data_IF_535001777315
#
_entry.id   IF_535001777315
#
_cell.length_a   1.000
_cell.length_b   1.000
_cell.length_c   1.000
_cell.angle_alpha   90.00
_cell.angle_beta   90.00
_cell.angle_gamma   90.00
#
_symmetry.space_group_name_H-M   'P 1'
#
loop_
_entity.id
_entity.type
_entity.pdbx_description
1 polymer ?
#
# COMPACT_ATOMS: atom_id res chain seq x y z
N UNK A 1 -25.78 35.76 -25.65
CA UNK A 1 -24.34 35.15 -24.92
C UNK A 1 -24.27 33.87 -24.36
N UNK A 2 -23.37 33.06 -25.01
CA UNK A 2 -23.35 31.71 -25.21
C UNK A 2 -22.64 31.03 -24.23
N UNK A 3 -22.85 30.31 -23.16
CA UNK A 3 -21.93 29.56 -21.86
C UNK A 3 -20.68 29.11 -22.35
N UNK A 4 -19.78 29.36 -21.83
CA UNK A 4 -18.45 28.72 -22.65
C UNK A 4 -18.35 27.18 -21.45
N UNK A 5 -18.33 26.52 -22.48
CA UNK A 5 -18.01 25.16 -21.65
C UNK A 5 -16.48 24.37 -21.17
N UNK A 6 -16.35 23.90 -20.11
CA UNK A 6 -15.30 23.47 -19.48
C UNK A 6 -14.21 22.98 -20.54
N UNK A 7 -12.95 24.11 -20.37
CA UNK A 7 -11.86 23.65 -20.95
C UNK A 7 -11.29 22.34 -21.10
N UNK A 8 -11.56 21.36 -21.97
CA UNK A 8 -10.37 20.10 -21.81
C UNK A 8 -9.04 20.23 -21.82
N UNK A 9 -8.52 19.95 -20.67
CA UNK A 9 -7.11 20.71 -20.74
C UNK A 9 -6.71 19.09 -21.78
N UNK A 10 -6.15 19.46 -22.91
CA UNK A 10 -5.57 18.52 -23.98
C UNK A 10 -4.38 18.16 -23.37
N UNK A 11 -4.26 17.22 -22.62
CA UNK A 11 -2.58 16.53 -22.51
C UNK A 11 -2.16 16.12 -23.83
N UNK A 12 -1.74 17.25 -25.23
CA UNK A 12 -0.73 16.58 -26.01
C UNK A 12 0.63 16.54 -25.06
N UNK A 13 0.45 14.81 -24.92
CA UNK A 13 1.94 14.69 -24.41
C UNK A 13 1.92 13.68 -25.43
N UNK A 14 2.94 13.84 -26.31
CA UNK A 14 3.43 12.69 -27.47
C UNK A 14 3.61 11.21 -26.67
N UNK A 15 2.97 10.50 -26.92
CA UNK A 15 2.62 9.09 -26.70
C UNK A 15 4.21 8.82 -26.49
N UNK A 16 5.03 8.78 -25.35
CA UNK A 16 6.42 8.08 -25.51
C UNK A 16 6.46 6.43 -25.63
N UNK A 17 6.60 6.46 -27.18
CA UNK A 17 6.44 4.74 -27.33
C UNK A 17 8.04 4.21 -26.79
N UNK A 18 8.01 3.00 -26.44
CA UNK A 18 9.54 2.58 -26.48
C UNK A 18 10.21 2.55 -27.44
N UNK A 19 11.53 2.99 -27.44
CA UNK A 19 12.37 2.28 -28.92
C UNK A 19 12.34 0.88 -28.74
N UNK A 20 11.59 0.89 -30.57
CA UNK A 20 12.02 -0.57 -30.59
C UNK A 20 13.54 -0.89 -30.96
N UNK A 21 13.44 -2.04 -29.93
CA UNK A 21 14.75 -2.59 -29.75
C UNK A 21 15.03 -3.64 -30.97
N UNK A 22 16.22 -3.32 -31.13
CA UNK A 22 16.64 -4.66 -32.32
C UNK A 22 16.94 -6.06 -31.56
N UNK A 23 16.51 -7.17 -32.10
CA UNK A 23 16.62 -8.68 -31.67
C UNK A 23 18.07 -8.76 -31.32
N UNK A 24 19.48 -7.76 -31.73
CA UNK A 24 20.10 -7.98 -30.95
C UNK A 24 20.58 -7.42 -29.32
N UNK A 25 19.68 -5.89 -29.74
CA UNK A 25 19.78 -5.34 -28.56
C UNK A 25 19.25 -5.60 -27.38
N UNK A 26 18.12 -6.38 -27.95
CA UNK A 26 17.41 -7.29 -27.15
C UNK A 26 17.89 -8.54 -26.35
N UNK A 27 18.60 -9.06 -27.20
CA UNK A 27 19.58 -10.04 -26.33
C UNK A 27 20.50 -9.63 -25.43
N UNK A 28 20.82 -8.12 -26.11
CA UNK A 28 21.88 -8.24 -25.13
C UNK A 28 21.44 -7.70 -23.93
N UNK A 29 20.75 -6.59 -23.75
CA UNK A 29 19.79 -6.99 -22.54
C UNK A 29 19.47 -7.86 -21.74
N UNK A 30 18.87 -8.73 -22.19
CA UNK A 30 18.50 -10.10 -21.28
C UNK A 30 19.71 -11.06 -21.01
N UNK A 31 20.78 -10.85 -21.60
CA UNK A 31 22.19 -11.34 -20.87
C UNK A 31 22.65 -10.60 -19.71
N UNK A 32 22.80 -9.03 -19.76
CA UNK A 32 23.29 -8.28 -19.06
C UNK A 32 22.30 -8.18 -17.52
N UNK A 33 21.14 -8.00 -18.12
CA UNK A 33 20.13 -7.62 -17.50
C UNK A 33 19.64 -8.36 -15.73
N UNK A 34 19.79 -9.54 -15.77
CA UNK A 34 19.62 -10.70 -14.51
C UNK A 34 21.08 -11.73 -14.55
N UNK A 35 22.22 -10.83 -14.50
CA UNK A 35 23.42 -11.83 -14.38
C UNK A 35 23.61 -11.92 -12.93
N UNK A 36 23.62 -12.44 -12.22
CA UNK A 36 24.46 -13.03 -10.95
C UNK A 36 25.67 -12.46 -10.69
N UNK A 37 25.68 -11.55 -9.47
CA UNK A 37 27.00 -10.92 -9.40
C UNK A 37 27.27 -9.86 -9.88
N UNK A 38 26.56 -9.28 -11.44
CA UNK A 38 26.11 -7.56 -11.42
C UNK A 38 25.23 -6.80 -11.14
N UNK A 39 25.36 -6.07 -9.68
CA UNK A 39 24.49 -5.57 -9.15
C UNK A 39 23.95 -4.35 -10.50
N UNK A 40 22.47 -3.94 -10.04
CA UNK A 40 21.73 -2.94 -11.25
C UNK A 40 22.66 -1.37 -11.15
N UNK A 41 23.16 -0.83 -10.19
CA UNK A 41 23.98 0.37 -9.84
C UNK A 41 25.96 -0.09 -10.97
N UNK A 42 26.16 -1.17 -10.47
CA UNK A 42 27.55 -1.68 -11.52
C UNK A 42 27.35 -1.49 -12.85
N UNK A 43 26.06 -2.40 -13.35
CA UNK A 43 25.68 -2.26 -14.81
C UNK A 43 25.66 -0.82 -14.88
N UNK A 44 24.52 -0.23 -14.60
CA UNK A 44 24.34 1.16 -14.97
C UNK A 44 26.12 2.40 -15.00
N UNK A 45 26.78 1.93 -13.97
CA UNK A 45 28.22 2.37 -14.32
C UNK A 45 28.70 1.98 -15.72
N UNK A 46 28.33 0.74 -15.87
CA UNK A 46 29.29 0.17 -17.28
C UNK A 46 28.43 0.66 -18.32
N UNK A 47 27.44 1.02 -18.35
CA UNK A 47 26.49 1.33 -19.29
C UNK A 47 27.09 2.64 -19.87
N UNK A 48 27.22 3.53 -18.68
CA UNK A 48 27.60 4.93 -18.81
C UNK A 48 28.97 5.21 -19.50
N UNK A 49 29.58 4.03 -18.79
CA UNK A 49 31.11 4.31 -19.52
C UNK A 49 31.29 3.85 -21.06
N UNK A 50 30.76 2.45 -21.44
CA UNK A 50 30.57 1.71 -22.53
C UNK A 50 29.69 2.05 -23.84
N UNK A 51 28.43 3.40 -23.14
CA UNK A 51 27.25 3.54 -24.02
C UNK A 51 25.89 2.75 -24.17
N UNK A 52 26.62 1.44 -24.53
CA UNK A 52 25.13 0.26 -24.80
C UNK A 52 25.72 -1.21 -24.26
N UNK A 53 24.81 -2.08 -23.82
CA UNK A 53 24.85 -3.27 -23.19
C UNK A 53 26.10 -3.76 -24.73
N UNK A 54 25.47 -4.20 -25.78
CA UNK A 54 26.37 -4.56 -26.99
C UNK A 54 27.55 -3.91 -26.90
N UNK A 55 28.19 -3.14 -26.61
CA UNK A 55 29.56 -2.58 -26.37
C UNK A 55 30.64 -3.12 -25.32
N UNK A 56 29.66 -3.10 -24.18
CA UNK A 56 29.98 -3.89 -23.06
C UNK A 56 30.63 -4.85 -23.09
N UNK A 57 29.43 -6.24 -23.91
CA UNK A 57 30.02 -7.60 -23.91
C UNK A 57 31.30 -7.30 -24.93
N UNK A 58 31.13 -6.26 -25.56
CA UNK A 58 32.51 -6.79 -26.73
C UNK A 58 34.15 -6.22 -25.92
N UNK A 59 33.75 -5.40 -24.66
CA UNK A 59 34.76 -4.94 -24.47
C UNK A 59 35.93 -5.44 -23.47
N UNK A 60 37.05 -5.69 -23.69
CA UNK A 60 37.90 -6.46 -22.35
C UNK A 60 37.72 -6.66 -21.39
N UNK A 61 37.81 -7.77 -20.60
CA UNK A 61 37.90 -7.75 -19.26
C UNK A 61 38.76 -6.96 -18.25
N UNK A 62 39.97 -6.72 -18.92
CA UNK A 62 40.83 -4.76 -18.59
C UNK A 62 39.87 -3.79 -18.21
N UNK A 63 39.59 -3.76 -19.43
CA UNK A 63 38.64 -2.49 -19.57
C UNK A 63 37.71 -2.48 -18.40
N UNK A 64 36.65 -3.48 -18.40
CA UNK A 64 36.17 -3.82 -17.75
C UNK A 64 36.18 -3.36 -15.72
N UNK A 65 37.14 -4.10 -16.00
CA UNK A 65 37.83 -4.30 -14.52
C UNK A 65 38.26 -3.17 -14.40
N UNK A 66 38.44 -1.88 -15.20
CA UNK A 66 39.32 -0.37 -14.86
C UNK A 66 37.79 0.12 -14.23
N UNK A 67 37.08 0.18 -15.05
CA UNK A 67 35.90 1.06 -14.65
C UNK A 67 35.02 0.33 -13.54
N UNK A 68 34.98 -0.42 -13.02
CA UNK A 68 34.77 -1.15 -11.99
C UNK A 68 35.05 -1.85 -11.25
N UNK A 69 35.18 -3.51 -11.61
CA UNK A 69 36.28 -4.27 -10.78
C UNK A 69 35.89 -5.78 -11.52
N UNK A 70 37.02 -6.83 -10.86
CA UNK A 70 37.45 -7.63 -12.20
C UNK A 70 35.91 -8.88 -11.77
N UNK A 71 35.39 -8.62 -10.99
CA UNK A 71 34.44 -9.53 -10.02
C UNK A 71 33.63 -8.69 -11.37
N UNK A 72 33.27 -7.90 -11.51
CA UNK A 72 32.04 -7.50 -12.78
C UNK A 72 32.75 -7.76 -14.00
N UNK A 73 33.76 -7.87 -14.55
CA UNK A 73 34.65 -8.55 -15.53
C UNK A 73 33.94 -9.81 -15.55
N UNK A 74 34.24 -10.70 -14.78
CA UNK A 74 33.78 -11.81 -14.52
C UNK A 74 32.26 -12.80 -14.88
N UNK A 75 31.79 -11.48 -14.06
CA UNK A 75 30.01 -11.93 -13.85
C UNK A 75 29.65 -11.13 -15.62
N UNK A 76 30.13 -10.20 -16.08
CA UNK A 76 29.83 -9.80 -17.75
C UNK A 76 30.03 -11.04 -18.65
N UNK A 77 31.44 -11.80 -18.17
CA UNK A 77 31.32 -13.07 -19.08
C UNK A 77 30.74 -14.30 -19.17
N UNK A 78 30.32 -14.29 -17.75
CA UNK A 78 29.54 -15.82 -17.29
C UNK A 78 28.25 -15.18 -17.07
N UNK A 79 27.41 -14.10 -17.84
CA UNK A 79 26.66 -13.33 -18.15
C UNK A 79 25.92 -14.69 -19.78
N UNK A 80 26.87 -14.97 -20.58
CA UNK A 80 26.29 -15.94 -21.41
C UNK A 80 25.68 -17.21 -20.95
N UNK A 81 24.47 -17.26 -21.61
CA UNK A 81 23.74 -18.52 -20.66
C UNK A 81 22.82 -19.28 -21.67
N UNK A 82 22.92 -21.07 -21.78
CA UNK A 82 22.78 -22.00 -22.76
C UNK A 82 21.27 -21.61 -23.54
N UNK A 83 20.54 -20.84 -22.28
CA UNK A 83 18.77 -20.34 -22.68
C UNK A 83 18.44 -19.51 -23.12
N UNK A 84 19.89 -18.72 -23.34
CA UNK A 84 19.35 -17.28 -23.81
C UNK A 84 18.93 -17.03 -25.11
N UNK A 85 18.50 -17.81 -26.06
CA UNK A 85 18.04 -18.02 -27.46
C UNK A 85 16.59 -18.07 -27.12
N UNK A 86 16.45 -19.16 -26.14
CA UNK A 86 15.06 -19.39 -25.68
C UNK A 86 13.98 -18.26 -24.84
N UNK A 87 15.24 -17.19 -24.41
CA UNK A 87 14.50 -16.49 -23.52
C UNK A 87 14.23 -15.26 -24.36
N UNK A 88 15.04 -15.12 -25.75
CA UNK A 88 14.78 -13.78 -26.25
C UNK A 88 14.29 -13.81 -27.49
N UNK A 89 14.09 -15.71 -27.88
CA UNK A 89 12.67 -15.70 -28.51
C UNK A 89 10.99 -15.36 -28.03
N UNK A 90 11.04 -15.84 -26.83
CA UNK A 90 10.20 -15.90 -25.86
C UNK A 90 9.98 -14.26 -25.61
N UNK A 91 10.89 -13.07 -25.01
CA UNK A 91 10.66 -12.07 -25.13
C UNK A 91 10.03 -11.88 -26.18
N UNK A 92 10.32 -11.56 -27.38
CA UNK A 92 9.78 -11.47 -28.86
C UNK A 92 8.58 -11.69 -29.21
N UNK A 93 8.02 -13.07 -28.79
CA UNK A 93 7.32 -13.52 -29.17
C UNK A 93 5.58 -12.96 -27.84
N UNK A 94 6.10 -12.32 -27.33
CA UNK A 94 5.68 -11.63 -25.94
C UNK A 94 5.52 -10.29 -26.21
N UNK A 95 6.09 -9.50 -26.88
CA UNK A 95 6.45 -8.43 -27.53
C UNK A 95 5.46 -8.10 -28.65
N UNK A 96 5.17 -9.26 -29.04
CA UNK A 96 3.61 -9.16 -30.50
C UNK A 96 2.84 -8.89 -29.83
N UNK A 97 2.45 -9.24 -28.53
CA UNK A 97 0.56 -9.15 -28.44
C UNK A 97 0.71 -7.27 -27.60
N UNK A 98 -0.18 -6.75 -28.39
CA UNK A 98 -0.79 -5.57 -28.23
C UNK A 98 -0.56 -4.75 -26.64
N UNK A 99 -0.21 -3.77 -26.75
CA UNK A 99 0.04 -3.49 -24.64
C UNK A 99 1.35 -4.15 -24.33
N UNK A 100 2.08 -5.12 -24.71
CA UNK A 100 3.12 -5.50 -23.94
C UNK A 100 4.78 -4.13 -24.58
N UNK A 101 5.67 -4.34 -23.37
CA UNK A 101 6.12 -3.27 -23.77
C UNK A 101 7.61 -3.55 -22.72
N UNK A 102 8.34 -3.73 -23.20
CA UNK A 102 9.89 -3.59 -22.73
C UNK A 102 10.91 -2.32 -22.79
N UNK A 103 10.75 -1.91 -21.15
CA UNK A 103 11.60 -0.40 -21.22
C UNK A 103 12.66 -0.97 -20.88
N UNK A 104 14.15 -0.40 -21.49
CA UNK A 104 15.15 -0.25 -20.54
C UNK A 104 15.79 0.74 -20.02
N UNK A 105 16.66 0.77 -18.89
CA UNK A 105 17.39 1.54 -18.22
C UNK A 105 17.48 2.92 -19.43
N UNK A 106 18.41 2.79 -20.22
CA UNK A 106 18.63 3.90 -21.23
C UNK A 106 17.83 4.11 -21.95
N UNK A 107 16.33 3.88 -21.90
CA UNK A 107 14.80 4.20 -22.78
C UNK A 107 14.66 5.18 -21.87
N UNK A 108 14.11 6.36 -22.92
CA UNK A 108 13.54 7.80 -22.90
C UNK A 108 12.10 7.81 -22.06
N UNK A 109 11.31 6.48 -22.14
CA UNK A 109 10.27 5.90 -22.09
C UNK A 109 10.37 5.18 -20.48
N UNK A 110 12.13 5.25 -19.74
CA UNK A 110 12.20 4.31 -18.32
C UNK A 110 11.12 5.74 -17.58
N UNK A 111 10.35 4.99 -16.42
CA UNK A 111 9.99 6.18 -15.00
C UNK A 111 10.62 6.39 -14.58
N UNK A 112 10.94 7.78 -15.08
CA UNK A 112 11.84 8.76 -14.37
C UNK A 112 12.59 8.36 -12.63
N UNK A 113 10.92 8.42 -11.63
CA UNK A 113 11.35 8.09 -10.18
C UNK A 113 11.99 6.85 -9.74
N UNK A 114 12.51 5.80 -10.90
CA UNK A 114 12.42 4.52 -10.31
C UNK A 114 13.81 4.94 -10.90
N UNK A 115 14.67 5.92 -11.62
CA UNK A 115 16.35 6.24 -11.04
C UNK A 115 16.77 7.07 -9.41
N UNK A 116 15.70 6.75 -8.90
CA UNK A 116 16.13 7.11 -7.43
C UNK A 116 16.04 6.32 -6.74
N UNK A 117 16.05 5.10 -7.06
CA UNK A 117 16.57 4.06 -6.33
C UNK A 117 17.99 3.94 -6.58
N UNK A 118 18.87 3.28 -5.45
CA UNK A 118 19.93 3.10 -5.71
C UNK A 118 20.21 1.46 -6.29
N UNK A 119 19.39 0.64 -6.85
CA UNK A 119 19.43 -0.12 -7.87
C UNK A 119 18.45 -0.12 -8.82
N UNK A 120 18.33 0.79 -9.83
CA UNK A 120 17.37 0.74 -10.91
C UNK A 120 16.75 -0.36 -11.34
N UNK A 121 15.99 -1.40 -11.74
CA UNK A 121 16.15 -2.54 -12.42
C UNK A 121 16.65 -1.79 -13.83
N UNK A 122 17.41 -2.39 -14.59
CA UNK A 122 17.98 -2.16 -15.61
C UNK A 122 16.93 -2.33 -17.15
N UNK A 123 16.24 -3.68 -16.70
CA UNK A 123 14.89 -3.71 -17.23
C UNK A 123 13.29 -4.13 -16.79
N UNK A 124 12.86 -3.53 -17.64
CA UNK A 124 11.43 -3.79 -17.16
C UNK A 124 10.39 -3.74 -17.99
N UNK A 125 9.52 -5.25 -17.97
CA UNK A 125 8.32 -5.80 -18.60
C UNK A 125 7.16 -4.59 -18.16
N UNK A 126 6.90 -4.43 -19.30
CA UNK A 126 5.44 -3.58 -18.95
C UNK A 126 4.29 -4.09 -19.90
N UNK A 127 3.37 -3.98 -19.23
CA UNK A 127 1.75 -4.66 -20.12
C UNK A 127 0.29 -3.92 -19.76
N UNK A 128 0.08 -2.90 -20.86
CA UNK A 128 -0.81 -2.01 -20.54
C UNK A 128 -0.55 -0.37 -20.92
N UNK A 129 -1.08 0.47 -20.18
CA UNK A 129 -0.40 1.56 -20.47
C UNK A 129 0.49 2.30 -19.65
N UNK A 130 1.78 2.63 -20.70
CA UNK A 130 2.81 3.00 -20.21
C UNK A 130 3.18 3.91 -19.51
N UNK A 131 2.27 4.96 -20.10
CA UNK A 131 1.96 6.46 -20.02
C UNK A 131 1.81 6.44 -18.29
N UNK A 132 1.24 5.92 -18.03
CA UNK A 132 0.75 5.56 -16.33
C UNK A 132 2.15 5.57 -15.27
N UNK A 133 3.14 5.08 -15.85
CA UNK A 133 4.71 4.54 -14.96
C UNK A 133 5.35 6.32 -14.71
N UNK A 134 4.54 7.58 -15.59
CA UNK A 134 5.14 8.56 -15.44
C UNK A 134 4.30 9.57 -14.87
N UNK A 135 3.07 9.06 -14.93
CA UNK A 135 1.97 10.24 -14.02
C UNK A 135 2.71 10.13 -12.22
N UNK A 136 2.15 11.53 -11.64
CA UNK A 136 1.97 11.49 -10.45
C UNK A 136 1.31 10.41 -9.74
N UNK A 137 1.63 9.36 -9.38
CA UNK A 137 0.91 8.38 -8.74
C UNK A 137 0.89 7.94 -7.23
N UNK A 138 0.27 7.76 -6.18
CA UNK A 138 0.13 7.23 -5.21
C UNK A 138 -0.11 5.58 -4.84
N UNK A 139 1.03 5.51 -3.64
CA UNK A 139 1.01 3.58 -3.23
C UNK A 139 0.30 3.48 -2.53
N UNK A 140 -1.11 2.85 -2.64
CA UNK A 140 -2.35 2.04 -1.53
C UNK A 140 -1.67 0.77 -0.96
N UNK A 141 -1.15 0.71 0.42
CA UNK A 141 -0.82 -1.25 0.67
C UNK A 141 -1.23 -1.08 2.15
N UNK A 142 -1.46 -2.86 2.44
CA UNK A 142 -1.46 -2.12 3.72
C UNK A 142 -1.89 -4.77 3.68
N UNK A 143 -2.97 -4.81 4.88
CA UNK A 143 -2.80 -6.68 4.94
C UNK A 143 -3.58 -7.30 3.74
N UNK A 144 -2.59 -8.07 3.79
CA UNK A 144 -3.01 -9.21 2.69
C UNK A 144 -4.82 -9.52 3.81
N UNK A 145 -5.07 -9.87 5.09
CA UNK A 145 -6.10 -10.31 5.22
C UNK A 145 -6.65 -8.93 6.13
N UNK A 146 -6.59 -8.02 5.42
CA UNK A 146 -7.81 -6.77 5.58
C UNK A 146 -9.03 -7.49 6.18
N UNK A 147 -9.86 -6.12 7.42
CA UNK A 147 -10.86 -6.12 7.67
C UNK A 147 -11.76 -5.63 6.07
N UNK A 148 -13.22 -5.92 6.09
CA UNK A 148 -14.30 -5.88 5.54
C UNK A 148 -14.22 -3.93 5.37
N UNK A 149 -13.85 -3.39 6.30
CA UNK A 149 -14.23 -2.13 6.49
C UNK A 149 -12.71 -1.62 5.53
N UNK A 150 -11.35 -2.29 6.03
CA UNK A 150 -10.13 -1.46 5.44
C UNK A 150 -10.63 -2.07 4.10
N UNK A 151 -10.90 -2.79 3.36
CA UNK A 151 -11.17 -3.37 2.14
C UNK A 151 -12.27 -1.89 1.24
N UNK A 152 -12.97 -1.87 1.95
CA UNK A 152 -14.11 -0.47 1.87
C UNK A 152 -13.30 0.78 1.53
N UNK A 153 -12.77 0.78 2.31
CA UNK A 153 -11.56 2.06 2.96
C UNK A 153 -11.25 2.24 1.98
N UNK A 154 -10.14 1.08 1.27
CA UNK A 154 -9.03 1.36 0.55
C UNK A 154 -9.60 1.80 -1.43
N UNK A 155 -10.90 0.79 -1.09
CA UNK A 155 -11.43 1.25 -2.95
C UNK A 155 -11.95 2.73 -2.69
N UNK A 156 -12.46 2.90 -1.90
CA UNK A 156 -13.15 4.71 -1.60
C UNK A 156 -12.07 5.42 -1.75
N UNK A 157 -10.95 5.59 -1.12
CA UNK A 157 -9.76 6.13 -1.38
C UNK A 157 -8.69 5.97 -2.55
N UNK A 158 -8.60 4.96 -2.85
CA UNK A 158 -8.05 4.78 -4.38
C UNK A 158 -9.24 5.16 -5.42
N UNK A 159 -10.38 5.18 -5.26
CA UNK A 159 -11.14 5.70 -6.53
C UNK A 159 -10.68 7.03 -6.59
N UNK A 160 -11.13 7.45 -4.88
CA UNK A 160 -10.77 9.50 -4.93
C UNK A 160 -9.48 9.55 -5.33
N UNK A 161 -9.01 9.66 -5.01
CA UNK A 161 -7.31 9.93 -5.50
C UNK A 161 -6.85 9.37 -6.84
N UNK A 162 -7.51 8.47 -7.54
CA UNK A 162 -7.45 8.63 -9.60
C UNK A 162 -8.95 9.59 -9.74
N UNK A 163 -9.58 9.60 -9.38
CA UNK A 163 -10.71 10.90 -9.65
C UNK A 163 -9.90 11.67 -9.91
N UNK A 164 -9.27 12.57 -9.28
CA UNK A 164 -8.48 13.64 -8.57
C UNK A 164 -6.92 13.57 -9.55
N UNK A 165 -6.29 12.47 -10.56
CA UNK A 165 -5.53 12.75 -11.14
C UNK A 165 -4.44 11.62 -10.97
N UNK A 166 -4.54 11.03 -10.14
CA UNK A 166 -3.30 10.67 -9.11
C UNK A 166 -3.31 8.66 -9.30
N UNK A 167 -2.90 8.48 -10.56
CA UNK A 167 -3.15 6.72 -10.39
C UNK A 167 -2.74 5.87 -9.30
N UNK A 168 -3.05 4.52 -9.13
CA UNK A 168 -2.84 4.07 -7.57
C UNK A 168 -1.96 2.92 -8.02
N UNK A 169 -1.15 2.86 -7.42
CA UNK A 169 0.36 1.42 -7.89
C UNK A 169 -0.01 0.87 -6.10
N UNK A 170 0.05 -0.43 -6.89
CA UNK A 170 0.02 -1.39 -5.53
C UNK A 170 0.79 -2.49 -5.92
N UNK A 171 0.77 -3.80 -5.30
CA UNK A 171 1.29 -4.86 -5.71
C UNK A 171 0.78 -5.92 -6.32
N UNK A 172 -0.75 -5.94 -6.64
CA UNK A 172 -1.49 -6.88 -6.79
C UNK A 172 -1.81 -8.47 -5.84
N UNK A 173 -1.41 -8.00 -4.36
CA UNK A 173 -1.54 -8.58 -3.42
C UNK A 173 -2.95 -9.22 -2.72
N UNK A 174 -3.65 -9.86 -2.19
CA UNK A 174 -5.17 -9.93 -1.34
C UNK A 174 -5.35 -8.88 -0.56
N UNK A 175 -6.45 -9.33 -0.07
CA UNK A 175 -6.57 -7.64 1.12
C UNK A 175 -6.54 -6.19 0.05
N UNK A 176 -6.00 -5.55 0.64
CA UNK A 176 -5.92 -4.08 0.41
C UNK A 176 -5.22 -3.66 -0.77
N UNK A 177 -4.41 -4.25 -1.31
CA UNK A 177 -3.69 -3.79 -2.77
C UNK A 177 -4.62 -4.06 -3.81
N UNK A 178 -5.47 -5.70 -3.80
CA UNK A 178 -6.47 -6.03 -4.64
C UNK A 178 -7.62 -4.83 -4.64
N UNK A 179 -8.21 -4.29 -3.32
CA UNK A 179 -9.27 -3.33 -3.11
C UNK A 179 -8.90 -2.19 -3.59
N UNK A 180 -7.46 -1.20 -3.59
CA UNK A 180 -7.22 -0.40 -4.16
C UNK A 180 -6.79 -0.27 -5.59
N UNK A 181 -6.62 -1.58 -6.15
CA UNK A 181 -6.41 -1.32 -7.67
C UNK A 181 -8.16 -1.44 -8.41
N UNK A 182 -8.88 -2.01 -7.57
CA UNK A 182 -10.09 -1.66 -7.79
C UNK A 182 -10.85 -0.57 -7.68
N UNK A 183 -11.11 -0.22 -6.66
CA UNK A 183 -10.71 1.68 -6.67
C UNK A 183 -9.73 2.22 -7.52
N UNK A 184 -8.88 2.14 -8.00
CA UNK A 184 -7.96 3.00 -8.99
C UNK A 184 -8.39 3.05 -10.18
N UNK A 185 -9.06 1.56 -10.61
CA UNK A 185 -9.71 0.94 -12.08
C UNK A 185 -10.80 1.67 -12.28
N UNK A 186 -12.05 1.94 -11.11
CA UNK A 186 -13.22 2.65 -10.47
C UNK A 186 -13.29 3.84 -11.36
N UNK A 187 -11.84 5.08 -10.66
CA UNK A 187 -11.74 6.16 -10.90
C UNK A 187 -10.78 6.49 -12.33
N UNK A 188 -10.69 8.02 -12.69
CA UNK A 188 -9.74 8.27 -14.22
C UNK A 188 -8.91 8.25 -14.38
N UNK A 189 -7.93 8.01 -13.32
CA UNK A 189 -6.03 7.24 -13.90
C UNK A 189 -6.03 6.34 -13.72
N UNK A 190 -7.22 5.60 -13.74
CA UNK A 190 -6.15 4.17 -13.33
C UNK A 190 -5.75 3.52 -12.39
N UNK A 191 -4.81 2.29 -12.85
CA UNK A 191 -3.80 1.88 -11.83
C UNK A 191 -2.57 0.95 -12.28
N UNK A 192 -1.71 1.13 -11.46
CA UNK A 192 -0.69 0.49 -11.72
C UNK A 192 -0.17 -1.26 -10.56
N UNK A 193 0.08 -2.33 -11.40
CA UNK A 193 0.12 -3.23 -10.85
C UNK A 193 1.85 -3.63 -10.35
N UNK A 194 2.74 -3.75 -9.69
CA UNK A 194 3.92 -3.54 -9.70
C UNK A 194 3.69 -5.31 -9.63
N UNK A 195 4.56 -6.56 -10.21
CA UNK A 195 4.65 -7.53 -9.80
C UNK A 195 5.89 -8.27 -9.37
N UNK A 196 5.63 -9.42 -8.91
CA UNK A 196 6.94 -10.20 -8.07
C UNK A 196 7.27 -11.61 -9.20
N UNK A 197 6.67 -11.80 -10.47
CA UNK A 197 6.60 -12.58 -11.11
C UNK A 197 6.88 -12.16 -12.54
N UNK A 198 7.28 -12.95 -13.36
CA UNK A 198 7.28 -12.71 -14.47
C UNK A 198 5.84 -11.97 -15.08
N UNK A 199 5.77 -11.03 -16.29
CA UNK A 199 4.77 -10.33 -16.57
C UNK A 199 3.49 -10.81 -17.27
N UNK A 200 4.14 -12.50 -18.04
CA UNK A 200 3.22 -13.30 -18.03
C UNK A 200 2.37 -14.33 -17.14
N UNK A 201 3.02 -13.78 -15.77
CA UNK A 201 2.31 -14.91 -15.09
C UNK A 201 1.59 -14.15 -14.25
N UNK A 202 0.24 -14.51 -13.33
CA UNK A 202 -0.61 -14.31 -12.68
C UNK A 202 -0.54 -14.74 -10.98
N UNK A 203 0.01 -13.56 -9.98
CA UNK A 203 -0.25 -14.03 -8.62
C UNK A 203 -0.57 -13.54 -7.79
N UNK A 204 -1.73 -13.09 -6.84
CA UNK A 204 -2.41 -14.78 -6.78
C UNK A 204 -3.27 -15.36 -7.80
N UNK A 205 -3.70 -16.43 -7.59
CA UNK A 205 -4.54 -16.81 -8.98
C UNK A 205 -6.11 -16.47 -8.63
N UNK A 206 -6.40 -15.54 -7.46
CA UNK A 206 -7.93 -15.32 -6.88
C UNK A 206 -7.83 -13.92 -8.01
N UNK A 207 -6.93 -13.37 -8.47
CA UNK A 207 -6.46 -12.08 -8.73
C UNK A 207 -6.54 -12.36 -10.38
N UNK A 208 -6.48 -13.40 -11.10
CA UNK A 208 -6.43 -13.50 -12.52
C UNK A 208 -7.81 -12.29 -13.05
N UNK A 209 -8.52 -12.21 -13.00
CA UNK A 209 -9.61 -11.30 -13.56
C UNK A 209 -9.10 -9.98 -13.32
N UNK A 210 -8.98 -9.83 -12.05
CA UNK A 210 -8.43 -8.27 -11.81
C UNK A 210 -6.59 -8.07 -12.62
N UNK A 211 -6.12 -8.97 -12.79
CA UNK A 211 -4.74 -8.63 -13.31
C UNK A 211 -5.50 -8.10 -14.85
N UNK A 212 -6.08 -9.25 -15.51
CA UNK A 212 -6.34 -8.92 -16.60
C UNK A 212 -6.94 -7.45 -17.47
N UNK A 213 -8.01 -6.97 -16.25
CA UNK A 213 -8.50 -5.32 -16.30
C UNK A 213 -7.56 -4.80 -16.05
N UNK A 214 -6.99 -4.36 -15.37
CA UNK A 214 -5.75 -4.41 -15.04
C UNK A 214 -4.79 -3.58 -16.60
N UNK A 215 -4.36 -5.17 -17.10
CA UNK A 215 -3.39 -5.12 -18.02
C UNK A 215 -4.25 -4.17 -19.22
N UNK A 216 -5.76 -3.73 -19.20
CA UNK A 216 -6.67 -3.44 -20.29
C UNK A 216 -6.62 -2.09 -20.04
N UNK A 217 -7.13 -1.35 -18.84
CA UNK A 217 -7.34 -0.45 -18.84
C UNK A 217 -5.99 0.79 -17.57
N UNK A 218 -5.25 -0.32 -17.15
CA UNK A 218 -3.99 0.16 -16.22
C UNK A 218 -2.78 -0.08 -17.02
N UNK A 219 -2.10 -0.40 -15.99
CA UNK A 219 -0.58 -0.84 -16.25
C UNK A 219 -0.39 -1.98 -15.10
N UNK A 220 0.82 -2.87 -15.99
CA UNK A 220 1.10 -4.08 -15.30
C UNK A 220 2.81 -3.95 -15.41
N UNK A 221 3.32 -4.08 -14.13
CA UNK A 221 4.87 -3.59 -14.25
C UNK A 221 5.67 -4.67 -13.95
N UNK A 222 6.38 -5.35 -14.19
CA UNK A 222 7.91 -6.44 -13.52
C UNK A 222 9.28 -6.02 -14.00
N UNK A 223 10.05 -6.22 -12.69
CA UNK A 223 11.47 -6.50 -13.07
C UNK A 223 11.68 -7.84 -13.35
N UNK A 224 10.93 -8.72 -13.45
CA UNK A 224 11.40 -10.24 -13.34
C UNK A 224 11.56 -10.80 -14.54
N UNK A 225 12.41 -11.73 -15.26
CA UNK A 225 12.09 -12.23 -16.62
C UNK A 225 10.86 -12.76 -16.94
N UNK A 226 10.06 -13.39 -18.23
CA UNK A 226 9.49 -14.26 -18.42
C UNK A 226 9.14 -15.20 -17.66
N UNK A 227 8.14 -16.31 -17.65
CA UNK A 227 8.53 -17.03 -16.95
C UNK A 227 9.15 -17.29 -14.96
N UNK A 228 8.76 -16.51 -14.54
CA UNK A 228 9.75 -16.50 -13.47
C UNK A 228 8.62 -16.49 -12.21
N UNK A 229 8.57 -17.50 -11.52
CA UNK A 229 7.65 -17.47 -10.48
C UNK A 229 7.72 -16.76 -9.39
N UNK A 230 6.47 -16.93 -8.61
CA UNK A 230 6.39 -16.46 -7.50
C UNK A 230 7.22 -16.82 -6.17
N UNK A 231 8.34 -16.12 -5.70
CA UNK A 231 8.82 -16.66 -4.90
C UNK A 231 8.94 -15.66 -3.69
N UNK A 232 9.02 -15.98 -2.63
CA UNK A 232 9.10 -15.13 -1.11
C UNK A 232 9.51 -13.85 -1.31
N UNK A 233 11.23 -14.48 -1.46
CA UNK A 233 12.03 -13.11 -1.81
C UNK A 233 11.94 -11.93 -2.60
N UNK A 234 11.21 -12.56 -3.54
CA UNK A 234 10.62 -11.23 -4.91
C UNK A 234 9.99 -9.94 -3.94
N UNK A 235 8.69 -10.24 -3.30
CA UNK A 235 8.42 -9.39 -2.63
C UNK A 235 8.73 -8.55 -1.91
N UNK A 236 9.32 -8.44 -0.89
CA UNK A 236 10.35 -7.48 -0.52
C UNK A 236 10.96 -6.81 -1.73
N UNK A 237 11.50 -7.39 -2.54
CA UNK A 237 12.36 -6.83 -3.66
C UNK A 237 11.80 -5.83 -4.33
N UNK A 238 10.64 -6.40 -4.94
CA UNK A 238 9.15 -5.68 -5.53
C UNK A 238 8.85 -4.30 -5.40
N UNK A 239 8.74 -4.34 -3.48
CA UNK A 239 7.81 -3.10 -2.82
C UNK A 239 8.48 -2.29 -2.94
N UNK A 240 10.28 -1.90 -3.43
CA UNK A 240 10.66 -0.86 -3.49
C UNK A 240 10.46 0.15 -4.90
N UNK A 241 9.95 -0.81 -5.82
CA UNK A 241 9.28 0.15 -7.46
C UNK A 241 8.06 0.31 -6.54
N UNK A 242 7.28 -0.33 -6.02
CA UNK A 242 6.12 0.62 -5.22
C UNK A 242 6.62 1.90 -5.01
N UNK A 243 7.06 1.53 -4.19
CA UNK A 243 7.69 3.16 -2.96
C UNK A 243 7.98 4.13 -4.29
N UNK A 244 8.99 3.68 -4.89
CA UNK A 244 9.93 4.54 -5.93
C UNK A 244 8.88 5.07 -6.80
N UNK A 245 7.85 4.32 -7.56
CA UNK A 245 7.20 4.96 -8.31
C UNK A 245 5.71 5.87 -8.23
N UNK A 246 5.98 5.51 -6.39
CA UNK A 246 4.66 6.76 -6.26
C UNK A 246 5.40 8.29 -5.47
N UNK A 247 4.41 9.16 -5.58
CA UNK A 247 4.89 10.48 -5.18
C UNK A 247 4.97 10.20 -3.64
N UNK A 248 3.91 9.19 -2.95
CA UNK A 248 3.69 8.97 -1.30
C UNK A 248 3.07 7.51 -1.37
N UNK A 249 3.00 7.23 0.22
CA UNK A 249 2.67 5.88 0.12
C UNK A 249 1.32 6.00 1.14
N UNK A 250 0.24 5.66 1.07
CA UNK A 250 -0.81 5.41 1.83
C UNK A 250 -1.02 3.66 2.28
N UNK A 251 -0.65 4.13 3.84
CA UNK A 251 -1.36 2.55 4.29
C UNK A 251 -2.20 2.55 5.46
N UNK A 252 -3.15 1.97 4.72
CA UNK A 252 -4.63 1.44 5.14
C UNK A 252 -4.39 0.77 6.33
N UNK A 253 -4.24 -0.54 6.50
CA UNK A 253 -3.80 -1.52 7.47
C UNK A 253 -2.90 -2.57 7.13
N UNK A 254 -2.31 -2.10 8.80
CA UNK A 254 -1.04 -3.21 9.15
C UNK A 254 -0.78 -3.58 10.74
N UNK A 255 -0.97 -4.62 10.42
CA UNK A 255 -0.13 -5.32 11.61
C UNK A 255 1.42 -4.87 11.75
N UNK A 256 2.07 -4.67 13.10
CA UNK A 256 3.56 -4.62 13.85
C UNK A 256 4.25 -5.07 12.43
N UNK A 257 4.45 -6.36 12.02
CA UNK A 257 5.48 -7.24 11.27
C UNK A 257 4.72 -7.21 9.91
N UNK A 258 3.98 -6.09 9.38
CA UNK A 258 3.21 -6.27 7.93
C UNK A 258 4.66 -6.27 6.73
N UNK A 259 4.56 -6.98 5.52
CA UNK A 259 5.47 -6.27 4.60
C UNK A 259 5.05 -4.86 4.20
N UNK A 260 3.92 -4.64 4.21
CA UNK A 260 3.45 -2.64 3.92
C UNK A 260 4.28 -2.17 4.63
N UNK A 261 4.76 -2.45 5.70
CA UNK A 261 5.48 -1.21 6.63
C UNK A 261 6.93 -1.36 5.65
N UNK A 262 7.06 -2.24 4.82
CA UNK A 262 8.43 -2.48 4.62
C UNK A 262 8.40 -0.93 3.33
N UNK A 263 7.00 -0.93 2.50
CA UNK A 263 7.05 -0.39 0.98
C UNK A 263 6.84 1.23 2.20
N UNK A 264 6.00 1.72 3.32
CA UNK A 264 6.20 2.88 3.48
C UNK A 264 7.32 3.04 4.45
N UNK A 265 8.47 2.43 4.96
CA UNK A 265 10.14 2.73 5.00
C UNK A 265 10.76 3.00 4.06
N UNK A 266 10.12 2.72 2.79
CA UNK A 266 11.36 2.71 1.46
C UNK A 266 10.84 4.08 0.72
N UNK A 267 9.63 4.60 0.60
CA UNK A 267 9.01 5.31 0.44
C UNK A 267 9.46 6.88 1.04
N UNK A 268 9.68 6.31 3.07
CA UNK A 268 10.42 7.48 3.73
C UNK A 268 12.05 8.09 3.44
N UNK A 269 12.72 6.76 3.19
CA UNK A 269 14.10 6.73 2.77
C UNK A 269 14.12 7.15 1.46
N UNK A 270 13.77 7.29 0.14
CA UNK A 270 13.10 7.76 -1.29
C UNK A 270 12.74 9.64 -0.55
N UNK A 271 12.55 9.79 0.22
CA UNK A 271 11.95 11.45 0.99
C UNK A 271 10.29 11.67 0.29
N UNK A 272 9.97 10.40 0.38
CA UNK A 272 8.29 10.35 -0.20
C UNK A 272 7.56 10.35 0.72
N UNK A 273 6.40 11.39 1.15
CA UNK A 273 5.11 11.31 1.86
C UNK A 273 4.80 9.76 2.66
N UNK A 274 4.63 9.26 3.63
CA UNK A 274 4.51 8.24 4.03
C UNK A 274 2.58 8.90 5.11
N UNK A 275 1.74 8.33 4.49
CA UNK A 275 0.06 8.19 5.39
C UNK A 275 -0.53 7.12 5.94
N UNK A 276 -0.90 7.42 6.70
CA UNK A 276 -1.35 5.99 7.61
C UNK A 276 -3.17 6.41 8.11
N UNK A 277 -4.02 5.53 7.63
CA UNK A 277 -4.89 5.42 8.52
C UNK A 277 -5.03 5.14 9.58
N UNK A 278 -5.61 6.05 10.51
CA UNK A 278 -5.91 5.45 12.21
C UNK A 278 -6.70 4.39 12.56
N UNK A 279 -6.66 3.66 13.15
CA UNK A 279 -7.69 2.66 13.82
C UNK A 279 -8.21 2.62 15.31
N UNK A 280 -8.97 1.63 15.44
CA UNK A 280 -9.07 1.19 17.28
C UNK A 280 -7.54 0.90 17.31
N UNK A 281 -7.31 1.70 18.83
CA UNK A 281 -6.13 1.27 19.44
C UNK A 281 -6.38 -0.23 19.76
N UNK A 282 -7.38 -0.79 19.94
CA UNK A 282 -7.76 -2.58 20.20
C UNK A 282 -7.64 -3.09 18.59
N UNK A 283 -7.66 -2.89 17.34
CA UNK A 283 -7.17 -2.95 16.26
C UNK A 283 -6.14 -3.83 15.75
N UNK A 284 -5.80 -5.20 16.40
CA UNK A 284 -4.02 -5.83 15.70
C UNK A 284 -3.78 -5.12 14.24
N UNK A 285 -4.66 -4.97 13.08
CA UNK A 285 -4.64 -3.97 12.26
C UNK A 285 -4.08 -2.49 11.84
N UNK A 286 -4.39 -2.08 13.25
CA UNK A 286 -4.06 -0.57 13.29
C UNK A 286 -2.54 -0.30 13.20
N UNK A 287 -2.49 -1.20 14.78
CA UNK A 287 -0.90 -1.05 15.24
C UNK A 287 0.02 -0.61 14.43
N UNK A 288 0.32 -1.03 13.46
CA UNK A 288 1.40 -0.46 12.16
C UNK A 288 1.08 0.95 11.87
N UNK A 289 -0.03 1.31 11.80
CA UNK A 289 -0.57 2.23 11.40
C UNK A 289 0.12 3.68 12.57
N UNK A 290 -0.42 3.47 13.47
CA UNK A 290 -0.21 3.75 15.03
C UNK A 290 0.96 3.93 14.55
N UNK A 291 2.14 2.72 14.66
CA UNK A 291 3.42 3.20 14.86
C UNK A 291 3.83 4.05 13.72
N UNK A 292 3.60 3.87 12.48
CA UNK A 292 3.90 5.14 11.44
C UNK A 292 3.74 6.30 11.66
N UNK A 293 2.65 6.62 11.94
CA UNK A 293 1.97 7.94 12.83
C UNK A 293 2.67 8.14 14.07
N UNK A 294 2.95 7.65 14.96
CA UNK A 294 4.56 8.14 16.01
C UNK A 294 5.42 8.31 15.39
N UNK A 295 5.83 8.17 14.00
CA UNK A 295 7.11 7.73 13.48
C UNK A 295 7.26 9.06 12.53
N UNK A 296 6.18 9.86 12.24
CA UNK A 296 6.37 11.26 11.69
C UNK A 296 5.01 10.60 10.55
N UNK A 297 4.35 9.53 9.95
CA UNK A 297 3.16 9.79 8.91
C UNK A 297 1.96 10.78 9.51
N UNK A 298 2.05 11.08 8.17
CA UNK A 298 0.60 11.54 8.39
C UNK A 298 -0.56 10.69 8.57
N UNK A 299 -1.39 11.50 9.86
CA UNK A 299 -2.65 10.85 9.91
C UNK A 299 -3.75 11.24 8.47
N UNK A 300 -4.39 9.86 8.33
CA UNK A 300 -5.22 10.21 7.10
C UNK A 300 -6.30 9.90 7.13
N UNK A 301 -7.45 10.21 7.28
CA UNK A 301 -9.04 10.19 7.54
C UNK A 301 -9.83 10.04 6.58
N UNK A 302 -9.19 10.84 5.60
CA UNK A 302 -10.28 11.25 4.61
C UNK A 302 -8.78 11.74 3.15
N UNK A 303 -9.60 11.23 1.91
CA UNK A 303 -8.72 11.36 0.62
C UNK A 303 -8.91 13.00 0.54
N UNK A 304 -9.45 13.77 1.00
CA UNK A 304 -8.89 15.21 0.86
C UNK A 304 -7.38 15.62 1.84
N UNK A 305 -7.31 14.61 2.74
CA UNK A 305 -5.49 15.01 3.65
C UNK A 305 -4.96 14.78 2.72
N UNK A 306 -5.00 13.45 1.80
CA UNK A 306 -4.20 13.79 0.53
C UNK A 306 -3.96 14.29 -0.52
N UNK A 307 -5.08 14.64 -1.16
CA UNK A 307 -4.82 15.71 -1.69
C UNK A 307 -4.75 16.99 -1.69
N UNK A 308 -4.96 17.73 -0.55
CA UNK A 308 -4.02 18.86 -0.02
C UNK A 308 -2.39 19.06 -0.07
N UNK A 309 -2.13 17.99 0.40
CA UNK A 309 -0.48 18.06 0.48
C UNK A 309 0.12 18.00 -1.20
N UNK A 310 -0.63 17.25 -1.09
CA UNK A 310 -0.40 17.85 -3.47
C UNK A 310 -0.47 18.76 -4.28
N UNK A 311 -1.77 19.48 -3.39
CA UNK A 311 -2.44 20.80 -3.97
C UNK A 311 -3.36 20.68 -5.04
N UNK A 312 -3.56 19.31 -4.79
CA UNK A 312 -5.07 18.68 -5.94
C UNK A 312 -6.25 19.01 -4.92
N UNK A 313 -6.69 19.40 -3.68
CA UNK A 313 -7.86 19.61 -3.30
C UNK A 313 -8.40 20.62 -3.73
N UNK A 314 -9.47 21.21 -3.89
CA UNK A 314 -10.30 22.24 -4.17
C UNK A 314 -9.88 23.24 -3.43
N UNK A 315 -9.79 24.15 -3.30
CA UNK A 315 -10.01 25.35 -1.83
C UNK A 315 -11.29 25.31 -2.01
N UNK A 316 -11.85 24.56 -0.64
CA UNK A 316 -13.25 24.41 0.19
C UNK A 316 -12.98 25.56 0.25
N UNK A 317 -14.16 26.55 -0.42
CA UNK A 317 -14.63 28.48 -0.25
C UNK A 317 -15.32 28.03 0.92
N UNK A 318 -15.31 27.93 1.88
CA UNK A 318 -15.40 28.40 3.25
C UNK A 318 -16.84 27.35 3.99
N UNK A 319 -16.38 25.90 4.41
CA UNK A 319 -16.63 25.34 5.07
C UNK A 319 -16.23 25.09 6.10
N UNK A 320 -16.31 25.87 7.20
CA UNK A 320 -15.41 25.58 8.26
C UNK A 320 -16.43 24.46 9.01
N UNK A 321 -15.45 23.47 9.73
CA UNK A 321 -15.58 22.83 10.26
C UNK A 321 -16.38 23.70 11.83
N UNK A 322 -17.64 22.98 11.80
CA UNK A 322 -18.25 23.63 12.96
C UNK A 322 -17.45 22.89 14.30
N UNK A 323 -17.00 23.48 15.08
CA UNK A 323 -16.56 22.88 16.12
C UNK A 323 -14.85 23.37 16.23
N UNK A 324 -14.15 24.03 16.10
CA UNK A 324 -12.57 24.02 17.09
C UNK A 324 -12.55 25.77 16.26
N UNK A 325 -13.26 26.68 16.68
CA UNK A 325 -12.75 28.19 17.03
C UNK A 325 -11.40 27.87 17.36
N UNK A 326 -10.41 28.77 16.66
CA UNK A 326 -8.71 29.27 17.75
C UNK A 326 -9.22 30.25 18.48
N UNK A 327 -9.00 29.84 19.55
CA UNK A 327 -9.72 30.61 20.49
C UNK A 327 -8.45 32.43 20.42
N UNK A 328 -9.23 33.39 20.40
CA UNK A 328 -8.09 34.21 20.18
C UNK A 328 -7.55 34.76 21.38
N UNK A 329 -5.91 35.20 21.49
CA UNK A 329 -5.14 35.12 22.47
C UNK A 329 -5.53 36.01 23.67
N UNK A 330 -6.33 36.79 23.78
CA UNK A 330 -7.40 37.32 24.15
C UNK A 330 -8.65 37.40 25.46
N UNK A 331 -9.32 35.90 24.82
CA UNK A 331 -10.32 35.06 25.38
C UNK A 331 -10.07 34.12 26.17
N UNK A 332 -8.35 33.75 25.83
CA UNK A 332 -7.93 32.92 27.15
C UNK A 332 -7.82 32.94 28.47
N UNK A 333 -6.93 34.70 28.75
CA UNK A 333 -7.08 34.80 29.75
C UNK A 333 -7.90 35.37 30.64
N UNK A 334 -9.51 35.45 30.19
CA UNK A 334 -10.46 35.57 30.79
C UNK A 334 -11.76 34.04 31.47
N UNK A 335 -10.57 33.45 30.64
CA UNK A 335 -11.21 31.89 31.35
C UNK A 335 -10.31 30.95 32.08
N UNK A 336 -9.12 31.83 31.97
CA UNK A 336 -7.90 31.09 33.23
C UNK A 336 -8.96 31.60 34.48
N UNK A 337 -8.89 32.88 34.47
CA UNK A 337 -9.06 33.70 36.07
C UNK A 337 -10.46 33.24 36.56
N UNK A 338 -11.39 32.36 35.69
CA UNK A 338 -12.52 32.09 35.81
C UNK A 338 -12.47 30.32 36.31
N UNK A 339 -11.82 29.81 36.04
CA UNK A 339 -10.97 28.12 35.82
C UNK A 339 -10.50 27.92 37.21
N UNK A 340 -9.83 29.00 37.59
CA UNK A 340 -9.08 28.93 39.00
C UNK A 340 -10.07 29.04 39.61
N UNK A 341 -11.21 29.70 40.37
CA UNK A 341 -12.22 29.48 40.68
C UNK A 341 -13.13 28.28 40.99
N UNK A 342 -13.26 27.68 39.79
CA UNK A 342 -13.69 26.31 40.05
C UNK A 342 -13.09 25.04 40.45
N UNK A 343 -11.61 24.97 40.41
CA UNK A 343 -11.36 24.33 40.77
C UNK A 343 -10.72 24.01 42.37
N UNK A 344 -11.10 25.67 43.20
CA UNK A 344 -10.72 25.68 44.35
C UNK A 344 -12.31 24.98 45.47
N UNK A 345 -13.44 24.96 44.63
CA UNK A 345 -14.33 24.79 45.45
C UNK A 345 -14.78 22.63 45.62
N UNK A 346 -13.81 21.84 44.83
CA UNK A 346 -14.01 20.47 44.93
C UNK A 346 -13.14 20.20 45.96
N UNK A 347 -12.44 20.81 46.21
CA UNK A 347 -11.36 19.71 47.16
C UNK A 347 -11.68 19.85 49.44
N UNK A 348 -12.82 19.70 49.15
CA UNK A 348 -13.40 19.08 50.63
C UNK A 348 -13.94 17.74 50.66
N UNK A 349 -12.67 16.86 51.10
CA UNK A 349 -13.32 15.67 51.20
C UNK A 349 -14.82 15.32 52.43
N UNK A 350 -15.57 14.75 52.20
CA UNK A 350 -16.12 14.05 53.18
C UNK A 350 -15.29 12.88 54.06
N UNK A 351 -15.90 13.35 55.43
CA UNK A 351 -15.27 12.01 56.49
C UNK A 351 -15.11 10.88 56.48
N UNK A 352 -14.30 9.75 57.10
CA UNK A 352 -14.10 8.80 56.92
C UNK A 352 -15.37 8.01 57.45
N UNK A 353 -16.02 7.19 57.10
CA UNK A 353 -16.36 6.05 57.72
C UNK A 353 -16.38 4.55 57.25
N UNK A 354 -16.45 3.91 58.02
CA UNK A 354 -16.36 2.60 57.83
C UNK A 354 -15.78 1.49 56.80
N UNK A 355 -14.90 0.98 56.92
CA UNK A 355 -14.43 0.02 56.03
C UNK A 355 -15.29 -1.47 56.10
N UNK A 356 -15.92 -1.35 54.07
CA UNK A 356 -16.87 -2.64 54.50
C UNK A 356 -15.47 -3.42 53.49
N UNK A 357 -15.19 -4.75 53.59
CA UNK A 357 -14.51 -5.94 53.24
C UNK A 357 -14.36 -5.72 51.21
N UNK A 358 -13.78 -6.08 51.07
CA UNK A 358 -13.83 -6.25 49.60
C UNK A 358 -14.78 -7.54 49.15
N UNK A 359 -16.01 -7.14 48.30
CA UNK A 359 -16.32 -8.20 47.69
C UNK A 359 -15.82 -9.51 47.19
N UNK A 360 -15.45 -10.33 47.19
CA UNK A 360 -14.89 -11.24 45.78
C UNK A 360 -15.83 -11.30 45.04
N UNK A 361 -14.91 -10.95 43.68
CA UNK A 361 -15.45 -10.66 41.96
C UNK A 361 -15.68 -12.47 42.15
N UNK A 362 -16.40 -13.10 42.35
CA UNK A 362 -16.91 -14.87 41.81
C UNK A 362 -16.15 -14.11 39.87
N UNK A 363 -15.06 -15.18 39.72
CA UNK A 363 -14.69 -15.24 38.56
C UNK A 363 -15.66 -15.88 37.68
N UNK A 364 -15.99 -15.06 36.29
CA UNK A 364 -16.93 -15.22 35.43
C UNK A 364 -17.07 -16.44 34.91
N UNK A 365 -17.34 -17.10 34.03
CA UNK A 365 -17.35 -18.86 34.21
C UNK A 365 -16.85 -18.42 32.41
N UNK A 366 -15.67 -19.87 32.10
CA UNK A 366 -15.27 -19.12 30.96
C UNK A 366 -16.12 -19.27 29.32
N UNK A 367 -15.76 -18.41 29.10
CA UNK A 367 -16.77 -18.53 27.55
C UNK A 367 -16.81 -19.29 26.88
N UNK A 368 -18.49 -19.63 26.85
CA UNK A 368 -19.13 -20.82 25.96
C UNK A 368 -18.62 -20.51 24.52
N UNK A 369 -18.04 -22.13 23.74
CA UNK A 369 -17.51 -22.27 22.38
C UNK A 369 -18.19 -21.08 21.61
N UNK A 370 -17.99 -20.00 20.83
CA UNK A 370 -18.79 -19.65 19.62
C UNK A 370 -19.80 -20.14 18.73
N UNK A 371 -20.78 -19.54 18.14
CA UNK A 371 -21.79 -20.52 17.32
C UNK A 371 -20.38 -20.07 15.58
N UNK A 372 -20.57 -20.65 14.76
CA UNK A 372 -19.92 -20.22 13.63
C UNK A 372 -20.65 -18.93 12.99
N UNK A 373 -22.00 -18.95 13.22
CA UNK A 373 -22.66 -17.18 12.82
C UNK A 373 -22.05 -16.25 13.92
N UNK A 374 -21.84 -16.40 15.12
CA UNK A 374 -21.43 -15.27 15.81
C UNK A 374 -19.73 -15.04 15.50
N UNK A 375 -19.26 -16.09 15.46
CA UNK A 375 -17.80 -15.52 14.67
C UNK A 375 -18.10 -14.64 13.32
N UNK A 376 -18.67 -15.22 12.50
CA UNK A 376 -18.68 -14.47 11.25
C UNK A 376 -19.39 -13.15 11.45
N UNK A 377 -20.60 -12.65 12.47
CA UNK A 377 -20.54 -11.07 13.12
C UNK A 377 -19.43 -10.28 13.74
N UNK A 378 -18.69 -11.51 14.49
CA UNK A 378 -17.72 -10.24 15.03
C UNK A 378 -16.18 -10.16 14.28
N UNK A 379 -16.44 -11.07 12.90
CA UNK A 379 -15.36 -10.80 11.93
C UNK A 379 -15.49 -9.37 11.54
N UNK A 380 -16.93 -9.63 11.11
CA UNK A 380 -17.30 -8.46 10.06
C UNK A 380 -17.72 -7.17 10.84
N UNK A 381 -18.10 -7.07 12.29
CA UNK A 381 -18.31 -5.91 12.89
C UNK A 381 -16.70 -5.02 12.81
N UNK A 382 -15.65 -6.10 12.96
CA UNK A 382 -14.50 -5.31 13.23
C UNK A 382 -14.36 -4.84 14.32
N UNK A 383 -14.02 -3.35 14.56
CA UNK A 383 -13.70 -2.54 15.82
C UNK A 383 -14.34 -1.27 15.60
N UNK A 384 -15.00 -0.57 14.68
CA UNK A 384 -15.95 0.53 14.38
C UNK A 384 -17.52 0.26 14.03
N UNK A 385 -17.87 1.25 14.83
CA UNK A 385 -19.59 0.81 14.78
C UNK A 385 -20.05 0.67 13.13
N UNK A 386 -21.14 -0.08 13.03
CA UNK A 386 -21.51 -0.52 11.67
C UNK A 386 -22.90 -0.64 11.53
N UNK A 387 -23.41 -0.37 10.75
CA UNK A 387 -25.03 -0.92 10.54
C UNK A 387 -25.54 -1.95 9.92
N UNK A 388 -26.60 -2.54 10.11
CA UNK A 388 -27.15 -3.78 9.98
C UNK A 388 -27.19 -4.17 8.88
N UNK A 389 -27.75 -3.18 7.85
CA UNK A 389 -27.49 -3.69 6.34
C UNK A 389 -25.89 -3.83 5.77
N UNK A 390 -24.73 -2.93 6.27
CA UNK A 390 -24.14 -2.85 6.18
C UNK A 390 -23.20 -4.86 6.35
N UNK A 391 -23.38 -5.21 7.92
CA UNK A 391 -23.29 -6.63 8.24
C UNK A 391 -23.93 -7.78 7.41
N UNK A 392 -25.34 -7.27 6.86
CA UNK A 392 -26.20 -8.31 6.24
C UNK A 392 -25.48 -8.46 4.55
N UNK A 393 -24.49 -7.44 4.35
CA UNK A 393 -23.65 -7.89 3.09
C UNK A 393 -22.39 -8.21 3.32
N UNK A 394 -21.87 -7.83 4.58
CA UNK A 394 -20.47 -8.93 4.74
C UNK A 394 -20.14 -9.83 5.66
N UNK A 395 -21.33 -10.03 6.29
CA UNK A 395 -21.40 -11.69 6.53
C UNK A 395 -21.17 -13.14 6.29
N UNK A 396 -22.32 -12.60 5.21
CA UNK A 396 -22.64 -13.82 4.36
C UNK A 396 -23.90 -14.72 5.18
N UNK A 397 -24.34 -13.85 6.15
CA UNK A 397 -25.40 -15.00 6.74
C UNK A 397 -27.03 -14.09 6.29
N UNK A 398 -27.88 -15.12 6.61
CA UNK A 398 -29.29 -14.62 6.25
C UNK A 398 -29.74 -13.36 7.35
N UNK A 399 -30.55 -12.77 7.21
CA UNK A 399 -31.31 -11.43 7.98
C UNK A 399 -31.18 -12.23 9.10
N UNK A 400 -32.40 -13.68 9.44
CA UNK A 400 -32.90 -14.45 10.58
C UNK A 400 -31.44 -14.49 11.74
N UNK A 401 -30.48 -15.53 10.32
CA UNK A 401 -28.92 -15.55 11.05
C UNK A 401 -28.33 -14.19 11.98
N UNK A 402 -28.77 -13.42 11.32
CA UNK A 402 -27.57 -12.39 11.72
C UNK A 402 -28.28 -11.71 12.85
N UNK A 403 -29.69 -11.86 12.79
CA UNK A 403 -30.53 -11.04 13.78
C UNK A 403 -30.46 -12.16 15.76
N UNK A 404 -30.29 -13.11 15.19
CA UNK A 404 -30.11 -14.00 16.19
C UNK A 404 -28.63 -13.89 17.03
N UNK A 405 -27.59 -13.99 15.84
CA UNK A 405 -26.30 -13.84 16.43
C UNK A 405 -25.90 -12.56 17.11
N UNK A 406 -26.08 -11.51 16.56
CA UNK A 406 -26.64 -9.87 17.03
C UNK A 406 -27.02 -10.36 18.26
N UNK A 407 -28.42 -10.57 18.55
CA UNK A 407 -28.51 -10.84 20.13
C UNK A 407 -28.15 -11.40 21.39
N UNK A 408 -27.65 -12.77 20.60
CA UNK A 408 -27.11 -13.32 21.30
C UNK A 408 -25.86 -12.72 21.67
N UNK A 409 -24.51 -12.12 20.62
CA UNK A 409 -23.42 -11.32 20.97
C UNK A 409 -23.73 -10.43 22.32
N UNK A 410 -25.02 -9.40 21.85
CA UNK A 410 -25.38 -8.38 22.72
C UNK A 410 -26.11 -9.03 24.57
N UNK A 411 -26.59 -10.26 24.87
CA UNK A 411 -27.04 -10.60 25.31
C UNK A 411 -25.54 -11.12 26.44
N UNK A 412 -24.39 -11.37 25.18
CA UNK A 412 -23.05 -11.96 26.19
C UNK A 412 -22.34 -10.52 26.59
N UNK A 413 -23.05 -9.77 26.51
CA UNK A 413 -22.34 -8.24 26.41
C UNK A 413 -20.71 -8.12 25.53
N UNK A 414 -20.86 -8.53 24.27
CA UNK A 414 -19.81 -8.58 23.24
C UNK A 414 -19.94 -7.53 22.61
N UNK A 415 -20.81 -7.16 21.86
CA UNK A 415 -21.62 -6.06 21.37
C UNK A 415 -22.73 -5.27 21.96
N UNK A 416 -22.70 -4.03 21.50
CA UNK A 416 -23.73 -2.76 21.82
C UNK A 416 -23.98 -2.50 20.85
N UNK A 417 -25.10 -2.57 20.76
CA UNK A 417 -26.20 -1.24 20.13
C UNK A 417 -25.80 -0.12 20.40
N UNK A 418 -26.58 0.60 19.09
CA UNK A 418 -25.81 2.67 19.39
C UNK A 418 -26.89 3.04 18.36
N UNK A 419 -27.08 4.29 19.15
CA UNK A 419 -28.27 5.15 17.96
C UNK A 419 -27.97 5.27 16.59
N UNK A 420 -29.30 4.98 16.09
CA UNK A 420 -29.00 4.96 14.73
C UNK A 420 -29.11 3.66 14.15
N UNK A 421 -29.01 2.50 14.50
CA UNK A 421 -29.38 1.35 14.23
C UNK A 421 -27.92 0.60 14.12
N UNK A 422 -26.95 1.19 14.59
CA UNK A 422 -25.69 1.11 14.24
C UNK A 422 -24.85 -0.35 15.48
N UNK A 423 -24.34 -1.09 15.28
CA UNK A 423 -23.69 -2.20 16.31
C UNK A 423 -22.25 -1.69 16.14
N UNK A 424 -21.61 -2.00 18.00
CA UNK A 424 -20.05 -1.99 17.82
C UNK A 424 -19.66 -3.02 18.90
N UNK A 425 -18.36 -3.49 18.34
CA UNK A 425 -17.75 -4.48 19.46
C UNK A 425 -17.39 -4.16 20.94
N UNK A 426 -17.59 -4.95 21.72
CA UNK A 426 -17.72 -4.69 23.37
C UNK A 426 -15.94 -5.47 22.99
N UNK A 427 -15.48 -6.23 22.94
CA UNK A 427 -14.75 -7.38 22.69
C UNK A 427 -13.18 -6.43 23.20
N UNK A 428 -12.20 -6.58 24.20
CA UNK A 428 -10.85 -6.30 23.60
C UNK A 428 -9.69 -7.55 23.09
N UNK A 429 -9.13 -6.95 22.56
CA UNK A 429 -8.47 -8.00 21.36
C UNK A 429 -7.77 -8.89 22.67
N UNK A 430 -7.68 -10.23 22.08
CA UNK A 430 -7.37 -11.12 23.02
C UNK A 430 -5.62 -11.06 23.63
N UNK A 431 -5.38 -10.68 24.94
CA UNK A 431 -4.22 -10.38 25.11
C UNK A 431 -3.15 -11.50 25.07
N UNK A 432 -1.91 -10.60 24.38
CA UNK A 432 -0.66 -12.21 24.15
C UNK A 432 -0.56 -12.83 25.50
N UNK A 433 0.00 -13.78 25.26
CA UNK A 433 0.10 -14.35 26.42
C UNK A 433 1.35 -14.18 26.84
N UNK A 434 1.11 -14.15 28.68
CA UNK A 434 2.24 -13.23 29.31
C UNK A 434 3.28 -13.94 29.12
N UNK A 435 4.47 -13.29 28.50
CA UNK A 435 6.28 -13.80 28.50
C UNK A 435 6.27 -14.52 29.76
N UNK A 436 6.72 -15.41 29.22
CA UNK A 436 7.29 -16.07 30.78
C UNK A 436 8.63 -15.80 31.13
N UNK A 437 8.62 -15.30 32.55
CA UNK A 437 9.96 -15.17 32.53
C UNK A 437 11.03 -16.09 32.76
N UNK A 438 12.07 -15.56 31.44
CA UNK A 438 13.31 -16.68 31.49
C UNK A 438 14.21 -16.47 33.10
N UNK A 439 14.05 -17.22 33.74
CA UNK A 439 15.01 -17.59 34.56
C UNK A 439 16.46 -17.78 34.30
N UNK A 440 17.65 -16.67 33.75
CA UNK A 440 19.36 -17.02 33.72
C UNK A 440 19.50 -17.97 34.99
N UNK A 441 19.98 -18.61 34.97
CA UNK A 441 20.95 -19.69 35.90
C UNK A 441 22.67 -18.77 35.75
N UNK A 442 22.79 -18.16 37.36
CA UNK A 442 24.29 -18.20 38.22
C UNK A 442 25.37 -18.65 37.44
#
# INVERSE_FOLDING_TARGET
MAPRGPLAVAFEGSLMSPQALTTSALRAWLQLGHTPGLAPAVLQALLDAFGSPAALLRASDQAIAAVSSPAAAQAVRASERDDLDARTDAALAWLDAPGNALVTLSDPAYPPRLRDLHDPPPLLYVKGRLDLLHARSLAVVGSRHATPQGLADATRFARALSDAGLPIVSGLALGIDGAAHRGGLDGRSGTVAVIATGADLVYPARHRALAHEIAAHGAILSEWPLGTPARAAHFPQRNRLIAALAIGALVVEAAPRSGSLITARLANELGRDVFAMPGSIHAPLAQGCHALIRDGAKLTAAPLDILEEYGLGEPTTGAACPGIRRANPDEVRETEASGQRACAAIMEAPPAGSAAAPARIEASPPPSPRTPSEQAVLAALGYGPVTFEWLAEHSSLSDDMLHRALLALELAGRVASLPGGRFARLDAAPTPPARGVLHFPE
#
